data_IF_866891036569
#
_entry.id   IF_866891036569
#
_cell.length_a   1.000
_cell.length_b   1.000
_cell.length_c   1.000
_cell.angle_alpha   90.00
_cell.angle_beta   90.00
_cell.angle_gamma   90.00
#
_symmetry.space_group_name_H-M   'P 1'
#
loop_
_entity.id
_entity.type
_entity.pdbx_description
1 polymer ?
#
# COMPACT_ATOMS: atom_id res chain seq x y z
N UNK A 1 9.54 -11.10 -4.56
CA UNK A 1 9.16 -11.79 -3.22
C UNK A 1 8.96 -10.99 -2.10
N UNK A 2 9.56 -9.45 -2.22
CA UNK A 2 9.26 -8.10 -1.32
C UNK A 2 7.67 -7.72 -1.16
N UNK A 3 7.73 -7.74 -2.01
CA UNK A 3 5.51 -7.70 -2.13
C UNK A 3 4.83 -8.63 -1.77
N UNK A 4 5.26 -10.00 -1.61
CA UNK A 4 4.74 -10.91 -0.89
C UNK A 4 4.62 -11.14 0.57
N UNK A 5 6.07 -10.66 1.11
CA UNK A 5 6.29 -10.03 2.37
C UNK A 5 5.86 -9.00 2.89
N UNK A 6 5.72 -8.22 2.39
CA UNK A 6 5.55 -6.91 2.61
C UNK A 6 3.26 -6.66 2.87
N UNK A 7 2.92 -7.71 1.66
CA UNK A 7 1.39 -8.19 1.91
C UNK A 7 0.94 -8.99 3.46
N UNK A 8 1.87 -9.74 3.41
CA UNK A 8 2.16 -10.87 4.38
C UNK A 8 1.84 -10.31 6.26
N UNK A 9 2.74 -9.03 6.06
CA UNK A 9 2.94 -8.15 6.90
C UNK A 9 1.32 -7.25 7.43
N UNK A 10 0.71 -7.08 6.22
CA UNK A 10 -0.61 -6.22 6.34
C UNK A 10 -2.10 -7.32 6.49
N UNK A 11 -1.55 -8.41 6.13
CA UNK A 11 -2.76 -9.69 6.21
C UNK A 11 -1.91 -11.10 6.70
N UNK A 12 -1.36 -11.32 7.75
CA UNK A 12 -0.73 -12.61 8.47
C UNK A 12 -1.54 -13.25 8.28
N UNK A 13 -1.33 -14.24 6.94
CA UNK A 13 -1.91 -15.45 7.19
C UNK A 13 -0.63 -16.86 6.62
N UNK A 14 -1.41 -18.15 7.10
CA UNK A 14 -0.49 -19.24 6.83
C UNK A 14 0.54 -19.46 7.79
N UNK A 15 0.46 -19.14 9.07
CA UNK A 15 0.83 -18.93 10.44
C UNK A 15 0.22 -19.59 11.89
N UNK A 16 0.87 -20.54 12.39
CA UNK A 16 0.42 -20.56 13.86
C UNK A 16 1.05 -20.74 14.77
N UNK A 17 0.97 -19.83 16.35
CA UNK A 17 1.28 -18.82 17.02
C UNK A 17 2.19 -20.97 18.02
N UNK A 18 3.03 -20.60 18.26
CA UNK A 18 3.61 -21.79 19.17
C UNK A 18 4.24 -21.14 20.42
N UNK A 19 3.46 -21.50 21.03
CA UNK A 19 4.10 -20.97 22.47
C UNK A 19 5.15 -21.95 23.46
N UNK A 20 5.76 -22.60 22.85
CA UNK A 20 6.95 -23.02 23.38
C UNK A 20 7.88 -22.18 22.80
N UNK A 21 7.91 -21.59 21.55
CA UNK A 21 8.98 -21.30 21.13
C UNK A 21 8.74 -19.87 20.88
N UNK A 22 7.45 -19.55 21.63
CA UNK A 22 7.14 -17.69 21.14
C UNK A 22 7.29 -17.43 20.13
N UNK A 23 6.76 -17.67 18.82
CA UNK A 23 7.07 -17.34 17.46
C UNK A 23 6.16 -17.89 17.16
N UNK A 24 5.68 -17.27 15.71
CA UNK A 24 4.72 -17.60 14.82
C UNK A 24 5.46 -18.74 13.50
N UNK A 25 5.19 -19.34 13.56
CA UNK A 25 5.55 -20.82 12.30
C UNK A 25 4.68 -20.89 11.03
N UNK A 26 5.16 -20.75 10.06
CA UNK A 26 4.66 -20.54 9.25
C UNK A 26 4.45 -22.27 8.85
N UNK A 27 3.30 -22.14 8.66
CA UNK A 27 2.48 -23.76 8.94
C UNK A 27 2.16 -23.86 7.17
N UNK A 28 1.65 -23.03 6.52
CA UNK A 28 1.47 -23.13 4.80
C UNK A 28 2.05 -21.82 3.55
N UNK A 29 2.62 -22.37 3.35
CA UNK A 29 4.01 -21.33 2.14
C UNK A 29 2.63 -20.90 1.21
N UNK A 30 1.79 -21.81 0.70
CA UNK A 30 1.13 -21.61 -0.39
C UNK A 30 0.10 -20.01 -0.01
N UNK A 31 -0.05 -20.20 0.95
CA UNK A 31 -1.38 -19.33 1.88
C UNK A 31 -0.62 -17.91 2.31
N UNK A 32 0.60 -18.46 1.86
CA UNK A 32 1.30 -16.23 2.33
C UNK A 32 1.49 -16.11 0.72
N UNK A 33 2.07 -16.89 0.23
CA UNK A 33 2.54 -16.61 -1.36
C UNK A 33 1.07 -16.24 -2.23
N UNK A 34 0.20 -16.66 -2.42
CA UNK A 34 -0.82 -16.70 -2.79
C UNK A 34 -2.01 -16.26 -2.27
N UNK A 35 -1.72 -15.24 -1.30
CA UNK A 35 -2.67 -14.60 -0.40
C UNK A 35 -3.44 -13.81 -1.51
N UNK A 36 -5.02 -13.43 -1.47
CA UNK A 36 -5.66 -12.42 -2.24
C UNK A 36 -4.96 -11.06 -2.19
N UNK A 37 -4.55 -11.23 -0.79
CA UNK A 37 -3.81 -9.44 -0.56
C UNK A 37 -2.51 -9.82 -1.41
N UNK A 38 -1.65 -11.08 -1.30
CA UNK A 38 -0.03 -10.98 -1.70
C UNK A 38 -0.63 -10.57 -3.38
N UNK A 39 -1.46 -11.02 -3.85
CA UNK A 39 -1.68 -11.47 -5.78
C UNK A 39 -2.15 -9.87 -6.16
N UNK A 40 -3.12 -9.28 -5.24
CA UNK A 40 -3.54 -7.97 -5.75
C UNK A 40 -2.35 -6.62 -5.43
N UNK A 41 -1.31 -7.00 -4.34
CA UNK A 41 -0.39 -5.88 -4.45
C UNK A 41 0.45 -6.08 -5.21
N UNK A 42 0.44 -7.37 -5.83
CA UNK A 42 1.86 -7.71 -6.76
C UNK A 42 1.46 -7.27 -8.14
N UNK A 43 0.03 -7.60 -8.43
CA UNK A 43 -0.19 -6.85 -9.63
C UNK A 43 -0.40 -4.91 -9.78
N UNK A 44 -0.97 -4.79 -8.32
CA UNK A 44 -1.08 -3.13 -8.27
C UNK A 44 0.04 -2.49 -8.62
N UNK A 45 1.53 -2.97 -7.67
CA UNK A 45 2.41 -2.62 -8.25
C UNK A 45 3.47 -2.67 -8.93
N UNK A 46 3.02 -4.11 -9.85
CA UNK A 46 4.09 -4.02 -11.11
C UNK A 46 3.23 -3.14 -12.27
N UNK A 47 2.32 -3.15 -12.18
CA UNK A 47 0.98 -2.41 -13.32
C UNK A 47 1.53 -0.90 -13.20
N UNK A 48 1.46 -0.65 -11.77
CA UNK A 48 2.03 0.61 -11.97
C UNK A 48 3.97 1.04 -12.05
N UNK A 49 4.36 0.57 -12.05
CA UNK A 49 5.60 0.39 -12.86
C UNK A 49 5.75 0.66 -14.06
N UNK A 50 4.90 0.06 -14.85
CA UNK A 50 4.40 -0.09 -16.66
C UNK A 50 3.86 1.15 -16.91
N UNK A 51 2.41 1.51 -15.79
CA UNK A 51 2.48 3.20 -16.18
C UNK A 51 3.51 3.94 -16.32
N UNK A 52 4.61 3.97 -14.89
CA UNK A 52 5.56 5.15 -14.88
C UNK A 52 6.39 4.74 -16.37
N UNK A 53 6.96 3.68 -16.45
CA UNK A 53 7.47 3.44 -18.09
C UNK A 53 6.76 3.96 -18.76
N UNK A 54 5.92 3.50 -19.10
CA UNK A 54 4.89 4.69 -20.13
C UNK A 54 4.90 5.47 -20.22
N UNK A 55 4.80 6.65 -19.15
CA UNK A 55 4.90 8.03 -18.89
C UNK A 55 6.20 8.27 -19.45
N UNK A 56 7.39 7.89 -19.23
CA UNK A 56 8.65 8.43 -19.22
C UNK A 56 8.98 8.29 -20.44
N UNK A 57 8.56 6.70 -20.85
CA UNK A 57 8.97 6.95 -22.99
C UNK A 57 8.13 7.87 -23.57
N UNK A 58 6.34 8.05 -23.68
CA UNK A 58 5.88 9.51 -23.73
C UNK A 58 6.53 10.45 -24.01
N UNK A 59 7.00 10.86 -22.27
CA UNK A 59 7.60 12.18 -21.64
C UNK A 59 8.84 12.52 -22.67
N UNK A 60 9.69 11.61 -22.83
CA UNK A 60 11.10 11.36 -23.39
C UNK A 60 10.95 11.72 -24.88
N UNK A 61 9.99 10.88 -25.49
CA UNK A 61 9.80 11.10 -27.00
C UNK A 61 8.88 12.46 -27.41
N UNK A 62 8.49 12.99 -26.72
CA UNK A 62 8.20 14.02 -26.46
C UNK A 62 9.09 15.36 -26.72
N UNK A 63 10.00 15.31 -25.78
CA UNK A 63 11.44 15.81 -25.70
C UNK A 63 11.95 15.75 -27.19
N UNK A 64 11.89 14.56 -27.73
CA UNK A 64 12.65 14.63 -29.25
C UNK A 64 11.90 15.39 -29.92
N UNK A 65 10.45 15.20 -29.79
CA UNK A 65 9.43 16.23 -30.94
C UNK A 65 9.83 17.80 -30.68
N UNK A 66 9.82 18.00 -29.11
CA UNK A 66 10.23 19.71 -29.18
C UNK A 66 11.78 20.15 -29.56
N UNK A 67 12.53 18.97 -29.60
CA UNK A 67 14.07 19.17 -30.06
C UNK A 67 14.09 19.17 -31.90
N UNK A 68 12.72 18.69 -32.41
CA UNK A 68 12.57 18.85 -33.57
C UNK A 68 13.85 17.67 -34.49
N UNK A 69 14.06 16.45 -33.13
CA UNK A 69 15.09 15.17 -33.24
C UNK A 69 14.21 14.33 -33.59
N UNK A 70 14.33 12.83 -34.10
CA UNK A 70 14.47 11.49 -34.26
C UNK A 70 12.70 11.45 -34.10
N UNK A 71 12.22 12.72 -35.10
CA UNK A 71 11.03 12.54 -35.29
C UNK A 71 10.12 11.17 -35.31
N UNK A 72 10.26 10.22 -36.16
CA UNK A 72 9.98 9.72 -36.54
C UNK A 72 9.66 8.25 -35.16
N UNK A 73 10.78 8.08 -35.01
CA UNK A 73 11.38 7.46 -34.07
C UNK A 73 10.46 7.63 -32.62
N UNK A 74 10.18 8.91 -32.09
CA UNK A 74 9.51 9.69 -31.44
C UNK A 74 8.11 9.42 -31.77
N UNK A 75 7.61 9.44 -32.43
CA UNK A 75 5.86 9.15 -33.15
C UNK A 75 5.80 7.64 -33.19
N UNK A 76 6.27 7.01 -33.35
CA UNK A 76 6.40 5.22 -33.28
C UNK A 76 6.35 4.90 -31.71
N UNK A 77 7.47 5.90 -31.00
CA UNK A 77 7.70 5.25 -29.29
C UNK A 77 5.91 5.85 -28.66
N UNK A 78 5.72 6.75 -29.27
CA UNK A 78 4.92 7.77 -28.42
C UNK A 78 3.34 6.64 -28.52
N UNK A 79 3.55 6.16 -30.09
CA UNK A 79 1.85 5.02 -30.20
C UNK A 79 1.65 4.19 -29.51
N UNK A 80 2.90 3.17 -29.10
CA UNK A 80 3.34 2.17 -28.68
C UNK A 80 3.22 2.20 -26.69
N UNK A 81 4.30 3.02 -26.43
CA UNK A 81 3.85 3.44 -25.04
C UNK A 81 2.73 4.04 -24.69
N UNK A 82 1.66 4.94 -25.51
CA UNK A 82 0.43 5.48 -24.90
C UNK A 82 -0.53 4.52 -24.96
N UNK A 83 -0.61 3.41 -26.36
CA UNK A 83 -1.67 2.08 -25.81
C UNK A 83 -1.03 0.91 -24.92
N UNK A 84 0.42 0.95 -24.71
CA UNK A 84 0.40 0.20 -23.35
C UNK A 84 0.08 0.81 -21.85
N UNK A 85 0.72 2.20 -21.41
CA UNK A 85 0.43 3.35 -20.74
C UNK A 85 -1.05 3.11 -20.62
N UNK A 86 -2.09 3.33 -21.24
CA UNK A 86 -3.49 3.54 -20.84
C UNK A 86 -4.25 2.44 -20.74
N UNK A 87 -3.84 1.00 -21.44
CA UNK A 87 -4.07 -0.70 -21.01
C UNK A 87 -3.42 -1.09 -19.66
N UNK A 88 -2.20 -0.55 -19.10
CA UNK A 88 -1.71 -0.51 -18.20
C UNK A 88 -2.58 0.09 -16.56
N UNK A 89 -2.80 1.53 -17.12
CA UNK A 89 -3.73 2.75 -16.37
C UNK A 89 -4.65 1.84 -15.77
N UNK A 90 -5.57 1.77 -16.76
CA UNK A 90 -6.93 0.40 -16.43
C UNK A 90 -7.07 -0.58 -15.67
N UNK A 91 -5.89 -1.69 -16.16
CA UNK A 91 -5.65 -2.45 -14.82
C UNK A 91 -5.27 -1.97 -13.67
N UNK A 92 -4.93 -1.54 -13.77
CA UNK A 92 -3.92 -0.68 -12.45
C UNK A 92 -5.59 -0.31 -11.55
N UNK A 93 -6.30 0.82 -12.24
CA UNK A 93 -7.19 1.23 -11.33
C UNK A 93 -8.45 -0.10 -11.34
N UNK A 94 -7.89 -1.04 -11.89
CA UNK A 94 -9.23 -2.37 -11.34
C UNK A 94 -8.74 -3.08 -10.20
N UNK A 95 -7.20 -3.53 -10.36
CA UNK A 95 -6.30 -3.87 -9.15
C UNK A 95 -6.29 -3.21 -8.21
N UNK A 96 -6.24 -1.71 -8.05
CA UNK A 96 -6.47 -1.14 -7.25
C UNK A 96 -8.12 -0.91 -6.35
N UNK A 97 -9.24 -1.04 -7.03
CA UNK A 97 -10.42 -1.26 -6.60
C UNK A 97 -10.29 -3.16 -5.53
N UNK A 98 -9.72 -4.24 -6.30
CA UNK A 98 -9.67 -5.55 -5.27
C UNK A 98 -8.87 -5.18 -4.57
N UNK A 99 -7.62 -4.29 -4.28
CA UNK A 99 -6.97 -4.23 -2.95
C UNK A 99 -7.57 -3.03 -2.14
N UNK A 100 -9.02 -2.06 -2.95
CA UNK A 100 -9.62 -1.22 -2.18
C UNK A 100 -10.15 -2.24 -0.96
N UNK A 101 -10.86 -3.44 -1.22
CA UNK A 101 -11.87 -3.84 -1.08
C UNK A 101 -11.46 -5.05 -0.08
N UNK A 102 -9.89 -5.81 0.18
CA UNK A 102 -9.26 -6.25 0.61
C UNK A 102 -8.62 -5.52 1.77
N UNK A 103 -8.37 -4.45 1.75
CA UNK A 103 -8.04 -3.54 2.72
C UNK A 103 -9.00 -2.82 4.23
N UNK A 104 -10.38 -2.64 2.97
CA UNK A 104 -12.05 -2.40 3.81
C UNK A 104 -12.09 -3.62 4.57
N UNK A 105 -11.70 -4.83 4.19
CA UNK A 105 -11.79 -6.48 5.17
C UNK A 105 -10.77 -6.34 6.02
N UNK A 106 -9.45 -6.34 6.25
CA UNK A 106 -8.16 -7.09 6.89
C UNK A 106 -8.05 -5.55 7.20
N UNK A 107 -7.97 -4.48 7.01
CA UNK A 107 -7.26 -3.46 7.49
C UNK A 107 -8.17 -1.78 7.56
N UNK A 108 -9.53 -2.80 8.56
CA UNK A 108 -10.72 -0.88 8.36
C UNK A 108 -9.98 0.21 8.96
N UNK A 109 -9.61 0.38 10.23
CA UNK A 109 -8.80 1.32 10.44
C UNK A 109 -7.91 2.14 9.42
N UNK A 110 -7.44 1.12 8.72
CA UNK A 110 -6.30 2.02 7.47
C UNK A 110 -7.21 2.47 6.55
N UNK A 111 -8.39 1.86 5.94
CA UNK A 111 -9.57 2.80 5.15
C UNK A 111 -9.69 3.69 5.70
N UNK A 112 -10.67 3.30 7.20
CA UNK A 112 -11.38 4.73 7.84
C UNK A 112 -10.24 5.85 7.92
N UNK A 113 -9.37 5.67 7.99
CA UNK A 113 -8.02 6.82 7.95
C UNK A 113 -7.60 7.62 6.86
N UNK A 114 -7.63 6.70 5.20
CA UNK A 114 -7.16 6.88 4.12
C UNK A 114 -8.74 7.59 3.57
N UNK A 115 -10.09 7.35 4.23
CA UNK A 115 -10.74 8.38 3.71
C UNK A 115 -11.61 9.48 4.48
N UNK A 116 -10.54 9.12 5.97
CA UNK A 116 -11.00 11.04 6.47
C UNK A 116 -12.45 10.24 7.48
N UNK A 117 -12.72 8.86 7.38
CA UNK A 117 -14.14 8.89 7.92
C UNK A 117 -13.82 8.72 9.69
N UNK A 118 -14.85 9.79 10.57
CA UNK A 118 -14.72 9.41 11.67
C UNK A 118 -16.08 8.62 12.12
N UNK A 119 -17.00 9.05 11.16
CA UNK A 119 -18.14 8.01 11.89
C UNK A 119 -18.93 7.26 10.45
N UNK A 120 -18.77 5.88 10.72
CA UNK A 120 -19.24 5.49 9.56
C UNK A 120 -21.03 4.73 9.33
N UNK A 121 -20.71 4.15 8.35
CA UNK A 121 -22.44 3.44 8.31
C UNK A 121 -22.91 3.03 6.81
N UNK A 122 -23.95 3.13 6.27
CA UNK A 122 -24.49 2.46 5.00
C UNK A 122 -24.33 3.47 4.11
N UNK A 123 -24.17 3.12 2.73
CA UNK A 123 -24.01 3.89 1.80
C UNK A 123 -22.96 5.32 1.74
N UNK A 124 -21.90 5.30 2.50
CA UNK A 124 -20.92 6.41 2.98
C UNK A 124 -20.51 6.81 1.48
N UNK A 125 -20.73 8.33 1.40
CA UNK A 125 -19.77 8.85 0.19
C UNK A 125 -18.40 8.64 0.24
N UNK A 126 -17.57 8.95 -0.65
CA UNK A 126 -16.34 9.28 -1.29
C UNK A 126 -15.95 10.46 -0.95
N UNK A 127 -15.42 11.23 -0.42
CA UNK A 127 -14.61 12.44 -0.26
C UNK A 127 -13.62 12.53 -0.90
N UNK A 128 -13.86 13.55 -1.97
CA UNK A 128 -12.73 13.99 -2.79
C UNK A 128 -12.04 14.99 -2.36
N UNK A 129 -11.94 15.96 -2.15
CA UNK A 129 -11.35 16.60 -1.57
C UNK A 129 -12.52 17.98 -0.78
N UNK A 130 -11.77 18.56 0.77
CA UNK A 130 -13.13 19.05 1.76
C UNK A 130 -14.48 18.80 1.66
N UNK A 131 -15.31 19.30 1.05
CA UNK A 131 -16.75 19.18 0.89
C UNK A 131 -17.28 18.41 -0.52
N UNK A 132 -16.08 18.30 -1.19
CA UNK A 132 -16.77 17.81 -2.47
C UNK A 132 -17.20 16.36 -2.26
N UNK A 133 -17.88 15.31 -1.96
CA UNK A 133 -18.56 13.93 -2.02
C UNK A 133 -18.69 13.71 -3.16
N UNK A 134 -18.52 12.26 -3.55
CA UNK A 134 -19.37 11.45 -4.32
C UNK A 134 -20.57 10.40 -3.60
N UNK A 135 -21.67 10.43 -3.64
CA UNK A 135 -22.29 9.56 -2.60
C UNK A 135 -22.79 8.28 -3.14
N UNK A 136 -22.14 7.76 -1.78
CA UNK A 136 -22.46 6.39 -1.49
C UNK A 136 -21.28 5.55 -2.96
N UNK A 137 -20.49 6.22 -3.09
CA UNK A 137 -19.30 5.52 -3.89
C UNK A 137 -18.04 4.61 -3.11
N UNK A 138 -18.01 5.23 -1.42
CA UNK A 138 -16.97 4.74 -0.32
C UNK A 138 -17.30 3.45 -0.29
N UNK A 139 -18.97 3.13 0.20
CA UNK A 139 -19.70 1.80 0.24
C UNK A 139 -19.15 1.08 -0.96
N UNK A 140 -19.56 1.67 -2.42
CA UNK A 140 -19.61 0.22 -3.55
C UNK A 140 -17.85 0.28 -3.77
N UNK A 141 -16.65 1.05 -3.42
CA UNK A 141 -15.48 0.90 -3.41
C UNK A 141 -15.45 -0.10 -2.61
N UNK A 142 -15.56 0.04 -1.11
CA UNK A 142 -15.09 -0.60 0.15
C UNK A 142 -15.59 -2.13 -0.07
N UNK A 143 -17.14 -2.21 -0.39
CA UNK A 143 -17.82 -3.40 -0.24
C UNK A 143 -18.33 -3.97 -1.82
N UNK A 144 -18.38 -3.34 -2.64
CA UNK A 144 -18.89 -3.51 -3.68
C UNK A 144 -20.82 -3.60 -3.72
N UNK A 145 -21.43 -3.06 -2.56
CA UNK A 145 -22.02 -2.88 -2.43
C UNK A 145 -23.05 -1.08 -1.70
N UNK A 146 -23.64 -0.93 -2.53
CA UNK A 146 -24.60 0.42 -2.62
C UNK A 146 -24.42 1.18 -1.36
N UNK A 147 -25.25 0.34 -0.57
CA UNK A 147 -25.65 -0.03 0.59
C UNK A 147 -24.81 -0.65 1.73
N UNK A 148 -23.84 -1.33 1.17
CA UNK A 148 -22.54 -1.57 2.56
C UNK A 148 -21.99 -1.08 3.59
N UNK A 149 -21.90 -1.67 4.39
CA UNK A 149 -21.49 -0.60 5.39
C UNK A 149 -20.32 -0.61 5.47
N UNK A 150 -19.88 0.74 5.66
CA UNK A 150 -18.08 1.07 6.03
C UNK A 150 -18.13 1.86 7.40
N UNK A 151 -17.47 1.35 8.26
CA UNK A 151 -16.89 1.45 9.71
C UNK A 151 -16.26 2.68 9.64
N UNK A 152 -16.25 3.93 10.51
CA UNK A 152 -15.66 4.57 10.59
C UNK A 152 -14.66 4.81 11.94
N UNK A 153 -13.41 5.49 12.00
CA UNK A 153 -12.62 5.51 13.55
C UNK A 153 -13.28 5.02 14.24
N UNK A 154 -14.55 5.66 14.81
CA UNK A 154 -15.08 6.14 15.97
C UNK A 154 -15.50 4.62 16.51
N UNK A 155 -16.17 4.32 15.05
CA UNK A 155 -16.88 3.09 15.44
C UNK A 155 -16.10 1.80 15.55
N UNK A 156 -14.71 2.13 14.74
CA UNK A 156 -13.57 0.71 15.47
C UNK A 156 -13.04 0.52 16.37
N UNK A 157 -13.09 1.92 17.45
CA UNK A 157 -12.87 1.95 18.61
C UNK A 157 -13.76 1.54 19.31
N UNK A 158 -15.14 1.94 19.90
CA UNK A 158 -16.26 1.89 20.02
C UNK A 158 -16.88 0.54 20.30
N UNK A 159 -16.41 -0.42 18.66
CA UNK A 159 -17.19 -1.44 18.36
C UNK A 159 -18.71 -1.74 18.55
N UNK A 160 -19.45 -2.71 18.60
CA UNK A 160 -20.78 -2.94 18.91
C UNK A 160 -21.68 -2.91 17.66
N UNK A 161 -20.92 -2.91 16.59
CA UNK A 161 -21.39 -2.58 15.00
C UNK A 161 -21.13 -4.28 14.67
N UNK A 162 -22.15 -4.60 13.68
CA UNK A 162 -22.05 -5.94 12.91
C UNK A 162 -20.82 -6.00 11.35
N UNK A 163 -20.01 -7.26 11.90
CA UNK A 163 -18.89 -7.34 11.19
C UNK A 163 -19.82 -8.11 9.59
N UNK A 164 -18.62 -7.89 8.80
CA UNK A 164 -19.31 -8.66 7.68
C UNK A 164 -19.94 -10.09 7.68
N UNK A 165 -19.12 -10.80 8.46
CA UNK A 165 -19.37 -11.76 8.91
C UNK A 165 -20.53 -12.39 10.06
N UNK A 166 -20.83 -11.29 10.40
CA UNK A 166 -22.32 -11.42 11.42
C UNK A 166 -21.90 -11.14 12.59
N UNK A 167 -20.61 -11.40 12.72
CA UNK A 167 -20.23 -11.14 14.66
C UNK A 167 -20.35 -9.29 15.07
N UNK A 168 -20.62 -9.79 16.18
CA UNK A 168 -20.62 -8.37 16.70
C UNK A 168 -18.84 -7.99 17.06
N UNK A 169 -18.45 -6.83 16.81
CA UNK A 169 -17.11 -5.95 16.58
C UNK A 169 -16.74 -5.66 18.17
N UNK A 170 -15.67 -6.06 18.26
CA UNK A 170 -15.00 -5.95 19.56
C UNK A 170 -14.67 -4.64 20.09
N UNK A 171 -14.82 -3.93 20.98
CA UNK A 171 -14.21 -2.46 21.04
C UNK A 171 -12.68 -2.57 21.17
N UNK A 172 -11.93 -1.52 21.01
CA UNK A 172 -10.54 -1.56 21.03
C UNK A 172 -10.17 -1.25 22.57
N UNK A 173 -10.39 -1.48 23.52
CA UNK A 173 -10.50 -1.35 24.85
C UNK A 173 -10.22 -2.85 24.85
N UNK A 174 -11.72 -3.94 24.44
CA UNK A 174 -11.77 -5.23 24.84
C UNK A 174 -10.50 -6.22 24.26
N UNK A 175 -10.14 -5.53 23.19
CA UNK A 175 -9.21 -6.33 21.95
C UNK A 175 -8.03 -5.71 23.01
N UNK A 176 -7.58 -4.92 23.60
CA UNK A 176 -6.24 -4.63 24.81
C UNK A 176 -6.52 -5.52 25.70
N UNK A 177 -7.49 -5.43 26.65
CA UNK A 177 -7.54 -6.25 27.88
C UNK A 177 -7.95 -7.91 27.33
N UNK A 178 -7.85 -8.71 26.27
CA UNK A 178 -8.17 -9.70 25.55
C UNK A 178 -6.23 -9.67 25.35
N UNK A 179 -5.87 -9.16 24.77
CA UNK A 179 -4.22 -9.15 24.35
C UNK A 179 -3.33 -9.57 25.78
N UNK A 180 -3.85 -8.55 26.86
CA UNK A 180 -2.90 -8.70 28.23
C UNK A 180 -3.10 -9.82 28.41
N UNK A 181 -4.48 -10.71 28.67
CA UNK A 181 -4.65 -11.87 29.34
C UNK A 181 -4.12 -12.57 28.34
N UNK A 182 -4.17 -12.59 27.04
CA UNK A 182 -2.94 -13.33 26.42
C UNK A 182 -1.48 -13.57 26.45
N UNK A 183 -0.76 -12.42 26.87
CA UNK A 183 0.48 -11.77 27.17
C UNK A 183 0.87 -12.64 28.65
N UNK A 184 -0.39 -12.28 29.33
CA UNK A 184 -0.54 -12.89 30.98
C UNK A 184 -0.28 -14.51 31.01
N UNK A 185 -1.12 -14.86 30.02
CA UNK A 185 -1.60 -16.48 29.86
C UNK A 185 -0.29 -17.29 29.68
N UNK A 186 0.06 -16.91 28.40
CA UNK A 186 1.93 -17.25 28.11
C UNK A 186 2.89 -16.95 29.05
N UNK A 187 2.99 -15.97 30.06
CA UNK A 187 3.88 -16.04 30.85
C UNK A 187 3.74 -17.39 32.02
N UNK A 188 2.42 -17.71 32.70
CA UNK A 188 1.95 -18.68 33.06
C UNK A 188 1.84 -19.83 32.78
N UNK A 189 1.79 -19.70 31.56
CA UNK A 189 2.35 -21.48 30.50
C UNK A 189 3.48 -21.84 30.87
N UNK A 190 4.23 -20.63 30.23
CA UNK A 190 5.86 -20.69 30.65
C UNK A 190 6.47 -21.04 31.71
N UNK A 191 5.99 -20.57 32.72
CA UNK A 191 6.52 -20.83 34.19
C UNK A 191 6.18 -22.05 34.88
N UNK A 192 4.64 -22.52 34.35
CA UNK A 192 3.89 -24.01 34.52
C UNK A 192 5.08 -24.69 34.00
N UNK A 193 5.40 -25.30 32.17
CA UNK A 193 6.05 -25.90 32.03
C UNK A 193 7.72 -26.16 32.43
N UNK A 194 8.37 -24.49 33.54
CA UNK A 194 9.24 -25.13 33.59
C UNK A 194 9.21 -26.10 35.21
N UNK A 195 8.38 -25.59 35.96
CA UNK A 195 7.95 -26.10 36.99
C UNK A 195 7.23 -27.84 37.16
N UNK A 196 6.71 -28.19 35.58
CA UNK A 196 6.59 -29.44 35.33
C UNK A 196 4.76 -29.37 35.95
N UNK A 197 4.51 -27.85 35.90
CA UNK A 197 3.11 -28.66 36.62
C UNK A 197 2.11 -28.34 34.79
N UNK A 198 1.97 -29.68 35.05
CA UNK A 198 0.85 -29.96 33.46
C UNK A 198 -0.54 -29.56 33.84
N UNK A 199 -1.25 -29.43 34.78
CA UNK A 199 -2.69 -28.81 34.73
C UNK A 199 -2.55 -27.00 34.84
N UNK A 200 -1.93 -26.97 35.68
CA UNK A 200 -1.53 -25.56 35.46
C UNK A 200 -1.24 -24.94 33.64
N UNK A 201 0.23 -25.67 33.49
CA UNK A 201 -0.09 -25.46 31.80
C UNK A 201 -1.09 -25.74 30.91
N UNK A 202 -2.31 -26.73 31.29
CA UNK A 202 -3.14 -26.56 30.39
C UNK A 202 -4.35 -25.97 30.85
N UNK A 203 -4.43 -25.01 31.60
CA UNK A 203 -5.37 -23.68 31.82
C UNK A 203 -4.76 -22.55 30.85
N UNK A 204 -3.65 -23.09 31.50
CA UNK A 204 -2.67 -21.10 30.51
C UNK A 204 -3.01 -21.19 29.12
N UNK A 205 -2.74 -22.30 29.06
CA UNK A 205 -2.70 -22.83 27.44
C UNK A 205 -4.17 -22.49 26.86
N UNK A 206 -5.41 -23.00 27.57
CA UNK A 206 -6.50 -22.91 26.80
C UNK A 206 -6.83 -21.63 26.77
N UNK A 207 -6.85 -20.72 28.07
CA UNK A 207 -6.75 -19.18 27.82
C UNK A 207 -6.14 -18.54 26.65
N UNK A 208 -4.71 -18.68 26.61
CA UNK A 208 -3.76 -18.22 26.04
C UNK A 208 -4.49 -18.71 24.15
N UNK A 209 -5.15 -19.90 23.78
CA UNK A 209 -5.53 -20.19 22.69
C UNK A 209 -6.81 -19.14 22.67
N UNK A 210 -7.79 -19.01 23.44
CA UNK A 210 -8.75 -17.79 23.77
C UNK A 210 -8.67 -16.82 23.59
N UNK A 211 -7.83 -16.15 23.38
CA UNK A 211 -6.92 -14.80 23.37
C UNK A 211 -6.19 -14.19 22.62
N UNK A 212 -5.37 -15.40 21.70
CA UNK A 212 -3.66 -15.35 21.33
C UNK A 212 -4.01 -14.22 19.93
N UNK A 213 -5.14 -14.24 19.22
CA UNK A 213 -5.97 -13.47 18.37
C UNK A 213 -5.39 -12.04 18.67
N UNK A 214 -5.58 -11.75 19.84
CA UNK A 214 -5.17 -10.10 20.53
C UNK A 214 -4.09 -9.71 20.72
N UNK A 215 -2.87 -10.75 20.59
CA UNK A 215 -2.01 -11.00 21.48
C UNK A 215 -1.26 -9.64 21.00
N UNK A 216 -1.32 -9.07 19.86
CA UNK A 216 -0.68 -7.83 19.90
C UNK A 216 -1.07 -6.35 20.26
N UNK A 217 -2.53 -6.33 20.60
CA UNK A 217 -2.95 -5.48 21.21
C UNK A 217 -2.68 -5.19 23.14
N UNK A 218 -2.60 -6.13 23.31
CA UNK A 218 -1.65 -6.02 24.90
C UNK A 218 -0.71 -5.43 25.17
N UNK A 219 0.54 -4.62 23.85
CA UNK A 219 0.96 -4.33 23.90
C UNK A 219 0.82 -2.63 23.54
N UNK A 220 -0.51 -2.27 23.15
CA UNK A 220 -1.16 -0.89 22.79
C UNK A 220 -1.49 -0.55 24.48
N UNK A 221 -1.44 0.52 25.37
CA UNK A 221 -1.80 1.29 26.34
C UNK A 221 -3.31 2.23 25.94
N UNK A 222 -3.32 2.58 25.00
CA UNK A 222 -4.32 3.64 24.62
C UNK A 222 -5.12 3.64 23.30
N UNK A 223 -6.44 2.78 23.72
CA UNK A 223 -7.05 3.06 21.99
C UNK A 223 -6.71 4.17 21.15
N UNK A 224 -6.78 5.50 21.61
CA UNK A 224 -6.20 6.36 20.51
C UNK A 224 -4.91 5.94 19.89
N UNK A 225 -4.27 5.08 19.79
CA UNK A 225 -3.12 4.44 19.77
C UNK A 225 -2.93 3.78 18.13
N UNK A 226 -3.96 3.32 18.39
CA UNK A 226 -4.66 2.52 17.41
C UNK A 226 -4.87 2.75 15.91
N UNK A 227 -5.03 4.52 16.01
CA UNK A 227 -5.51 4.96 14.56
C UNK A 227 -3.84 5.64 13.82
N UNK A 228 -4.13 5.67 12.55
CA UNK A 228 -2.72 6.02 11.85
C UNK A 228 -2.83 7.55 11.80
N UNK A 229 -1.74 7.88 11.24
CA UNK A 229 -1.72 9.56 11.10
C UNK A 229 -3.06 9.88 9.93
N UNK A 230 -4.08 10.49 10.47
CA UNK A 230 -5.08 10.51 9.41
C UNK A 230 -4.72 11.34 7.89
N UNK A 231 -4.32 12.54 8.27
CA UNK A 231 -3.74 13.81 7.58
C UNK A 231 -2.98 13.20 6.46
N UNK A 232 -1.99 12.53 6.83
CA UNK A 232 -0.77 11.72 5.74
C UNK A 232 -1.83 10.81 4.94
N UNK A 233 -2.06 9.99 5.48
CA UNK A 233 -2.90 8.43 4.63
C UNK A 233 -3.91 9.04 4.24
N UNK A 234 -4.71 10.12 4.05
CA UNK A 234 -6.00 10.35 3.58
C UNK A 234 -5.08 11.53 2.13
N UNK A 235 -4.47 12.42 2.86
CA UNK A 235 -3.73 13.06 1.39
C UNK A 235 -2.49 12.47 0.10
N UNK A 236 -2.10 11.36 1.19
CA UNK A 236 -1.39 10.52 -0.05
C UNK A 236 -2.38 9.11 -0.81
N UNK A 237 -3.57 9.04 -0.22
CA UNK A 237 -4.54 7.94 -0.56
C UNK A 237 -4.70 9.06 -2.10
N UNK A 238 -5.65 10.74 -1.94
CA UNK A 238 -5.99 11.19 -2.95
C UNK A 238 -4.66 11.48 -3.94
N UNK A 239 -3.45 11.92 -3.53
CA UNK A 239 -2.71 12.19 -4.22
C UNK A 239 -2.95 11.50 -5.35
N UNK A 240 -2.31 9.90 -4.92
CA UNK A 240 -2.32 8.38 -5.47
C UNK A 240 -3.55 8.11 -6.62
N UNK A 241 -4.52 8.39 -6.49
CA UNK A 241 -6.10 8.14 -6.94
C UNK A 241 -6.20 9.53 -7.81
N UNK A 242 -6.00 10.26 -7.69
CA UNK A 242 -5.97 11.13 -9.15
C UNK A 242 -5.40 11.30 -9.45
N UNK A 243 -3.45 11.23 -9.57
CA UNK A 243 -2.88 10.72 -10.57
C UNK A 243 -2.99 9.54 -11.22
N UNK A 244 -3.77 8.65 -10.49
CA UNK A 244 -4.34 7.44 -11.56
C UNK A 244 -5.07 7.79 -12.32
N UNK A 245 -6.02 8.48 -12.17
CA UNK A 245 -7.35 9.25 -13.39
C UNK A 245 -6.66 9.99 -13.95
N UNK A 246 -5.83 11.02 -13.98
CA UNK A 246 -5.10 11.91 -14.30
C UNK A 246 -4.14 10.73 -15.59
N UNK A 247 -3.58 10.09 -15.75
CA UNK A 247 -2.74 9.44 -16.28
C UNK A 247 -3.59 8.41 -17.57
N UNK A 248 -4.99 8.36 -17.17
CA UNK A 248 -5.93 7.36 -17.89
C UNK A 248 -5.97 8.55 -19.23
N UNK A 249 -6.47 9.83 -18.29
CA UNK A 249 -6.53 10.97 -19.11
C UNK A 249 -5.83 11.52 -20.13
N UNK A 250 -4.34 11.48 -19.67
CA UNK A 250 -3.37 11.68 -19.88
C UNK A 250 -2.93 11.21 -21.84
N UNK A 251 -2.86 9.31 -21.16
CA UNK A 251 -2.85 8.64 -22.35
C UNK A 251 -3.81 8.64 -23.47
N UNK A 252 -5.49 8.51 -23.36
CA UNK A 252 -6.30 9.27 -23.79
C UNK A 252 -6.21 10.10 -24.81
N UNK A 253 -5.69 11.18 -24.34
CA UNK A 253 -5.20 12.51 -24.60
C UNK A 253 -4.38 12.48 -25.62
N UNK A 254 -3.16 11.54 -25.80
CA UNK A 254 -1.58 10.80 -26.02
C UNK A 254 -2.30 10.55 -27.27
N UNK A 255 -3.09 9.01 -27.13
CA UNK A 255 -3.32 8.41 -27.89
C UNK A 255 -4.83 8.90 -29.56
N UNK A 256 -5.32 10.05 -28.81
CA UNK A 256 -6.11 10.61 -30.10
C UNK A 256 -5.56 11.41 -30.66
N UNK A 257 -4.35 12.39 -30.19
CA UNK A 257 -3.78 13.41 -30.86
C UNK A 257 -2.27 12.61 -31.96
N UNK A 258 -1.87 11.51 -31.16
CA UNK A 258 -0.74 10.64 -32.17
C UNK A 258 -1.82 10.21 -33.62
N UNK A 259 -2.93 9.96 -33.30
CA UNK A 259 -3.76 8.87 -34.28
C UNK A 259 -3.87 10.20 -35.24
N UNK A 260 -4.26 11.63 -34.87
CA UNK A 260 -4.32 12.34 -35.86
C UNK A 260 -3.75 12.91 -36.53
N UNK A 261 -1.90 12.67 -36.33
CA UNK A 261 -0.73 13.23 -36.49
C UNK A 261 -0.34 14.64 -36.25
N UNK A 262 -1.72 15.06 -35.16
CA UNK A 262 -1.42 16.78 -34.36
C UNK A 262 -0.59 16.65 -33.33
N UNK A 263 -0.10 15.51 -32.83
CA UNK A 263 0.66 15.65 -31.57
C UNK A 263 1.82 16.46 -31.87
N UNK A 264 2.28 16.10 -33.27
CA UNK A 264 4.01 17.17 -33.47
C UNK A 264 3.67 18.63 -33.51
N UNK A 265 2.15 19.16 -33.74
CA UNK A 265 2.04 20.63 -33.27
C UNK A 265 1.70 20.93 -31.88
N UNK A 266 1.50 20.06 -31.07
CA UNK A 266 0.33 20.17 -30.01
C UNK A 266 1.85 20.38 -28.85
N UNK A 267 2.46 21.20 -29.22
CA UNK A 267 3.94 21.59 -27.83
C UNK A 267 3.34 21.77 -26.82
N UNK A 268 1.99 22.32 -26.31
CA UNK A 268 1.85 22.61 -24.94
C UNK A 268 1.55 20.82 -24.25
N UNK A 269 0.96 20.04 -25.03
CA UNK A 269 1.11 18.77 -24.79
C UNK A 269 2.56 18.30 -24.72
N UNK A 270 3.33 17.81 -25.54
CA UNK A 270 4.63 18.00 -25.27
C UNK A 270 5.45 18.17 -24.15
N UNK A 271 5.09 19.47 -23.61
CA UNK A 271 5.58 19.87 -22.39
C UNK A 271 5.13 19.44 -21.19
N UNK A 272 3.80 19.60 -21.38
CA UNK A 272 2.86 18.63 -20.17
C UNK A 272 3.64 17.37 -20.04
N UNK A 273 3.65 16.43 -20.99
CA UNK A 273 4.07 14.90 -21.56
C UNK A 273 5.80 15.21 -20.37
N UNK A 274 6.71 15.43 -20.61
CA UNK A 274 7.83 16.37 -19.82
C UNK A 274 7.78 16.04 -18.11
N UNK A 275 6.27 16.82 -17.59
CA UNK A 275 6.29 17.52 -16.33
C UNK A 275 5.47 16.29 -15.89
N UNK A 276 4.70 14.96 -16.59
CA UNK A 276 4.70 13.98 -16.32
C UNK A 276 4.95 13.07 -15.64
N UNK A 277 5.97 12.98 -16.52
CA UNK A 277 7.33 11.86 -16.08
C UNK A 277 7.92 11.99 -14.31
N UNK A 278 7.62 12.90 -13.35
CA UNK A 278 8.05 12.89 -11.64
C UNK A 278 6.64 12.69 -11.35
N UNK A 279 5.46 13.09 -12.35
CA UNK A 279 4.22 12.30 -11.49
C UNK A 279 3.77 11.49 -11.25
N UNK A 280 4.60 10.28 -12.03
CA UNK A 280 4.57 8.72 -11.96
C UNK A 280 5.35 8.39 -10.80
N UNK A 281 5.84 9.25 -10.56
CA UNK A 281 7.08 8.59 -9.33
C UNK A 281 6.66 9.16 -7.76
N UNK A 282 5.28 10.59 -8.03
CA UNK A 282 4.87 10.89 -6.70
C UNK A 282 3.52 9.73 -6.50
N UNK A 283 3.36 9.24 -7.38
CA UNK A 283 2.36 8.24 -7.60
C UNK A 283 2.20 7.11 -6.66
N UNK A 284 3.15 6.88 -7.44
CA UNK A 284 4.01 5.65 -6.84
C UNK A 284 4.18 5.53 -5.17
N UNK A 285 5.21 6.73 -4.86
CA UNK A 285 5.33 6.64 -3.39
C UNK A 285 4.45 7.45 -2.76
N UNK A 286 3.34 7.90 -2.83
CA UNK A 286 1.70 8.50 -2.42
C UNK A 286 0.81 6.99 -1.81
N UNK A 287 1.56 5.97 -3.00
CA UNK A 287 0.68 4.50 -2.86
C UNK A 287 1.50 3.62 -1.80
N UNK A 288 2.84 4.07 -1.32
CA UNK A 288 3.63 3.52 -0.35
C UNK A 288 3.46 4.27 0.71
N UNK A 289 3.31 5.17 1.05
CA UNK A 289 2.68 6.23 1.92
C UNK A 289 1.51 5.28 2.55
N UNK A 290 0.56 5.42 1.65
CA UNK A 290 -0.59 5.08 2.26
C UNK A 290 -0.65 3.39 2.73
N UNK A 291 0.33 2.49 1.94
CA UNK A 291 0.17 1.50 2.33
C UNK A 291 1.40 1.20 3.72
N UNK A 292 2.34 1.70 4.17
CA UNK A 292 2.89 1.76 5.47
C UNK A 292 2.84 2.54 6.81
N UNK A 293 2.26 4.22 6.08
CA UNK A 293 2.40 4.68 7.26
C UNK A 293 0.86 4.52 7.71
N UNK A 294 -0.51 4.05 6.84
CA UNK A 294 -1.85 3.91 6.92
C UNK A 294 -1.83 2.32 8.09
N UNK A 295 -1.40 1.71 8.28
CA UNK A 295 -0.64 0.36 8.74
C UNK A 295 -0.36 0.63 10.13
N UNK A 296 0.12 1.76 10.94
CA UNK A 296 0.28 2.09 11.85
C UNK A 296 -0.77 2.28 13.18
N UNK A 297 -0.30 1.37 14.32
CA UNK A 297 0.88 1.17 14.91
C UNK A 297 1.60 -0.13 14.36
N UNK A 298 1.17 -0.92 13.58
CA UNK A 298 1.35 -2.28 13.16
C UNK A 298 2.93 -2.58 12.46
N UNK A 299 3.81 -2.97 13.04
CA UNK A 299 4.69 -3.67 12.37
C UNK A 299 3.94 -4.90 11.53
N UNK A 300 3.37 -5.88 12.16
CA UNK A 300 2.69 -6.82 11.44
C UNK A 300 0.97 -6.48 12.00
N UNK A 301 0.43 -6.60 10.98
CA UNK A 301 -1.46 -6.37 11.37
C UNK A 301 -1.92 -6.93 12.42
N UNK A 302 -2.57 -6.08 13.78
CA UNK A 302 -2.62 -6.81 14.79
C UNK A 302 -2.04 -7.95 15.67
N UNK A 303 -0.57 -8.33 15.28
CA UNK A 303 0.64 -9.45 15.89
C UNK A 303 1.54 -8.38 16.60
N UNK A 304 1.73 -7.86 16.08
CA UNK A 304 3.11 -6.73 16.48
C UNK A 304 2.78 -5.53 16.07
N UNK A 305 3.03 -4.66 17.23
CA UNK A 305 2.93 -3.16 16.50
C UNK A 305 4.70 -2.75 17.03
N UNK A 306 4.62 -1.73 16.40
CA UNK A 306 5.89 -0.75 16.35
C UNK A 306 6.92 -0.65 17.45
N UNK A 307 5.84 -0.46 18.40
CA UNK A 307 6.87 0.02 19.54
C UNK A 307 6.89 -1.19 20.71
N UNK A 308 6.14 -2.43 20.02
CA UNK A 308 7.32 -3.94 20.63
C UNK A 308 8.07 -4.22 19.83
N UNK A 309 7.97 -4.39 18.18
CA UNK A 309 9.38 -4.49 17.24
C UNK A 309 10.87 -3.84 17.29
N UNK A 310 11.05 -3.90 18.92
CA UNK A 310 12.23 -3.18 18.71
C UNK A 310 13.51 -3.92 18.56
N UNK A 311 14.38 -3.86 17.77
CA UNK A 311 15.72 -4.81 18.31
C UNK A 311 16.34 -4.19 19.53
N UNK A 312 17.75 -5.20 20.11
CA UNK A 312 18.60 -4.54 21.31
C UNK A 312 19.68 -3.57 20.19
N UNK A 313 19.73 -3.51 19.41
CA UNK A 313 20.78 -2.67 18.26
C UNK A 313 21.09 -1.63 18.65
N UNK A 314 21.84 -0.74 18.88
CA UNK A 314 22.48 0.53 19.58
C UNK A 314 22.14 1.06 18.23
N UNK A 315 21.47 2.61 19.08
CA UNK A 315 21.08 3.28 17.92
C UNK A 315 21.72 3.71 16.99
N UNK A 316 22.91 4.23 17.55
CA UNK A 316 24.31 4.28 16.51
C UNK A 316 24.56 3.66 15.51
N UNK A 317 24.29 2.65 15.74
CA UNK A 317 24.62 1.21 14.76
C UNK A 317 23.64 1.60 13.14
N UNK A 318 22.33 1.53 13.90
CA UNK A 318 21.09 2.14 13.08
C UNK A 318 21.64 3.55 12.12
N UNK A 319 21.47 4.57 12.95
CA UNK A 319 21.94 5.51 12.22
C UNK A 319 23.07 5.51 11.36
N UNK A 320 23.98 4.85 11.56
CA UNK A 320 25.73 4.69 10.49
C UNK A 320 25.21 3.90 9.92
N UNK A 321 24.53 2.88 9.60
CA UNK A 321 24.05 1.90 8.53
C UNK A 321 22.68 2.86 7.68
N UNK A 322 22.46 3.67 8.13
CA UNK A 322 21.29 4.61 7.68
C UNK A 322 21.93 5.39 6.50
N UNK A 323 22.86 6.29 6.98
CA UNK A 323 23.75 7.10 6.29
C UNK A 323 24.59 6.27 5.22
N UNK A 324 24.77 5.27 5.40
CA UNK A 324 25.96 4.97 4.81
C UNK A 324 25.35 4.16 3.27
N UNK A 325 23.86 3.57 3.58
CA UNK A 325 22.98 3.44 2.14
C UNK A 325 22.25 4.79 1.65
N UNK A 326 22.15 5.99 2.66
CA UNK A 326 21.57 7.41 1.97
C UNK A 326 22.59 7.23 1.29
N UNK A 327 24.27 7.66 1.41
CA UNK A 327 24.80 8.28 0.87
C UNK A 327 25.41 7.10 -0.48
N UNK A 328 24.91 5.99 -0.59
CA UNK A 328 25.42 5.01 -1.58
C UNK A 328 24.16 5.00 -2.44
N UNK A 329 22.78 4.72 -2.20
CA UNK A 329 22.00 5.03 -3.30
C UNK A 329 21.96 6.58 -4.11
N UNK A 330 22.31 7.48 -3.01
CA UNK A 330 22.17 9.12 -3.48
C UNK A 330 23.50 9.35 -4.98
N UNK A 331 24.16 8.48 -4.36
CA UNK A 331 25.86 8.28 -5.47
C UNK A 331 25.08 7.49 -6.68
N UNK A 332 24.62 6.54 -6.67
CA UNK A 332 24.19 5.65 -7.33
C UNK A 332 23.15 6.09 -8.91
N UNK A 333 21.84 7.04 -8.01
CA UNK A 333 20.67 7.68 -8.48
C UNK A 333 21.23 8.77 -9.20
N UNK A 334 22.51 9.61 -9.23
CA UNK A 334 23.32 10.69 -9.70
C UNK A 334 23.74 9.93 -10.72
N UNK A 335 24.38 8.94 -10.94
CA UNK A 335 25.03 7.64 -11.81
C UNK A 335 23.96 8.10 -12.63
N UNK A 336 22.99 6.89 -12.32
CA UNK A 336 22.06 6.21 -13.31
C UNK A 336 21.14 7.69 -13.93
N UNK A 337 21.16 8.56 -13.56
CA UNK A 337 20.25 10.02 -14.05
C UNK A 337 21.33 10.57 -15.37
N UNK A 338 22.40 10.65 -14.69
CA UNK A 338 23.53 11.08 -15.84
C UNK A 338 23.55 10.05 -16.97
N UNK A 339 23.47 8.76 -16.34
CA UNK A 339 23.80 8.28 -18.00
C UNK A 339 22.55 8.16 -18.60
N UNK A 340 21.17 8.05 -18.26
CA UNK A 340 19.89 8.07 -18.89
C UNK A 340 20.00 9.68 -19.78
N UNK A 341 20.36 10.47 -18.88
CA UNK A 341 20.22 11.86 -19.54
C UNK A 341 21.55 11.68 -20.52
N UNK A 342 22.62 11.38 -20.62
CA UNK A 342 23.42 11.16 -21.75
C UNK A 342 23.05 10.23 -23.24
N UNK A 343 22.80 9.09 -22.58
CA UNK A 343 21.92 7.71 -23.58
C UNK A 343 20.80 8.99 -24.39
N UNK A 344 20.51 9.44 -23.46
CA UNK A 344 18.99 10.34 -24.39
C UNK A 344 19.30 11.21 -24.88
N UNK A 345 20.15 12.04 -25.07
CA UNK A 345 20.95 13.23 -25.64
C UNK A 345 21.30 12.69 -26.94
N UNK A 346 22.16 11.72 -26.52
CA UNK A 346 23.20 10.63 -27.80
C UNK A 346 21.39 10.53 -29.40
N UNK A 347 20.77 9.89 -28.76
CA UNK A 347 19.75 9.09 -29.79
C UNK A 347 19.91 8.00 -29.86
N UNK A 348 18.96 7.34 -30.90
CA UNK A 348 19.01 6.01 -31.23
C UNK A 348 19.91 6.22 -32.32
N UNK A 349 19.82 6.57 -33.47
CA UNK A 349 21.12 7.00 -34.52
C UNK A 349 22.33 6.75 -34.53
N UNK A 350 23.20 7.22 -33.16
CA UNK A 350 24.13 6.91 -32.71
C UNK A 350 24.30 6.16 -32.31
N UNK A 351 23.92 4.75 -32.22
CA UNK A 351 23.71 3.46 -31.39
C UNK A 351 23.98 2.23 -33.05
N UNK A 352 23.52 2.95 -33.92
CA UNK A 352 23.42 2.31 -35.43
C UNK A 352 25.21 2.02 -36.29
N UNK A 353 26.17 3.39 -35.72
CA UNK A 353 27.50 3.44 -35.96
C UNK A 353 28.64 2.69 -35.67
N UNK A 354 28.70 2.22 -34.77
CA UNK A 354 29.72 1.46 -33.47
C UNK A 354 29.09 0.12 -34.22
#
# INVERSE_FOLDING_TARGET
WILVANAWMQYPVGMAFNPETVRNEMVDFAAVALSPMAVAKFFHTVLSGWVLGAVFVVGVSCWYLLRKREIEFAKASIKVAAVFGLAASLIVAWTGDISGVQVAKVQPMKMAAAEGLQEGGNGMPFTVVGDIKIPKMLSILATHDIDGYVPGINNLLEGGYQTPEGTIALSAQEKIERGQKAIAALDAFRKAQKEGNKEAANIARRTLDENVAYFGYGYIKDPAHLVPPVGLTFWSFRIMVGLGGYFILFFIVVLVLSRKDKLKDAGWLQKLALWTIPLGYIAGQAGWVVAEVGRQPWAIQDMLPVGAAISKLQTSSVQITFFIFLILFTIMLIAEINIMVKAIKKGPEAIKGE
#
